data_IF_121848672100
#
_entry.id   IF_121848672100
#
_cell.length_a   1.000
_cell.length_b   1.000
_cell.length_c   1.000
_cell.angle_alpha   90.00
_cell.angle_beta   90.00
_cell.angle_gamma   90.00
#
_symmetry.space_group_name_H-M   'P 1'
#
loop_
_entity.id
_entity.type
_entity.pdbx_description
1 polymer ?
#
# COMPACT_ATOMS: atom_id res chain seq x y z
N UNK A 1 1.49 -12.70 10.08
CA UNK A 1 0.96 -12.71 8.96
C UNK A 1 0.48 -11.58 8.32
N UNK A 2 0.02 -10.30 9.00
CA UNK A 2 -0.41 -9.52 8.38
C UNK A 2 0.69 -8.51 7.76
N UNK A 3 1.96 -8.55 8.49
CA UNK A 3 3.17 -8.17 7.77
C UNK A 3 3.50 -8.93 6.59
N UNK A 4 3.39 -10.01 6.49
CA UNK A 4 2.98 -10.52 5.26
C UNK A 4 2.58 -10.50 3.85
N UNK A 5 1.19 -10.83 4.40
CA UNK A 5 -0.04 -9.90 3.51
C UNK A 5 0.18 -8.97 3.10
N UNK A 6 0.74 -7.85 4.01
CA UNK A 6 0.97 -6.81 2.93
C UNK A 6 2.42 -6.46 2.25
N UNK A 7 3.42 -7.26 2.86
CA UNK A 7 4.45 -7.21 1.94
C UNK A 7 3.84 -8.03 0.55
N UNK A 8 3.06 -8.82 0.01
CA UNK A 8 2.63 -9.67 -1.15
C UNK A 8 2.13 -8.78 -1.87
N UNK A 9 1.54 -7.84 -1.26
CA UNK A 9 0.49 -6.82 -2.27
C UNK A 9 1.29 -5.79 -2.43
N UNK A 10 2.18 -5.28 -1.82
CA UNK A 10 3.24 -4.17 -2.26
C UNK A 10 4.11 -4.94 -3.38
N UNK A 11 5.08 -5.86 -3.10
CA UNK A 11 5.79 -6.08 -4.11
C UNK A 11 4.91 -7.01 -5.24
N UNK A 12 3.45 -7.11 -5.29
CA UNK A 12 3.01 -7.64 -6.58
C UNK A 12 2.32 -5.91 -7.49
N UNK A 13 2.13 -5.42 -6.42
CA UNK A 13 1.76 -3.70 -6.79
C UNK A 13 3.07 -3.18 -7.60
N UNK A 14 4.36 -3.17 -6.88
CA UNK A 14 5.82 -3.06 -8.10
C UNK A 14 5.75 -3.78 -9.16
N UNK A 15 5.51 -4.79 -9.66
CA UNK A 15 5.83 -5.85 -10.31
C UNK A 15 4.84 -5.61 -11.19
N UNK A 16 3.42 -5.05 -11.55
CA UNK A 16 2.69 -4.74 -12.39
C UNK A 16 2.54 -3.03 -12.84
N UNK A 17 3.32 -2.37 -12.37
CA UNK A 17 3.60 -0.68 -12.16
C UNK A 17 4.73 -0.44 -13.13
N UNK A 18 5.91 -1.72 -12.45
CA UNK A 18 7.19 -1.22 -13.07
C UNK A 18 7.62 0.25 -12.57
N UNK A 19 7.32 0.29 -11.28
CA UNK A 19 7.85 1.81 -10.61
C UNK A 19 9.55 1.54 -10.53
N UNK A 20 10.10 0.29 -9.83
CA UNK A 20 11.36 -0.21 -9.80
C UNK A 20 12.25 0.57 -11.40
N UNK A 21 11.56 -0.06 -12.24
CA UNK A 21 12.33 0.07 -13.37
C UNK A 21 12.39 1.56 -14.17
N UNK A 22 11.43 1.96 -13.85
CA UNK A 22 11.02 3.67 -14.05
C UNK A 22 11.99 4.41 -13.29
N UNK A 23 11.98 3.97 -11.76
CA UNK A 23 12.78 4.86 -11.09
C UNK A 23 14.18 4.50 -10.81
N UNK A 24 14.51 3.23 -11.84
CA UNK A 24 16.21 3.03 -11.64
C UNK A 24 16.87 4.19 -12.97
N UNK A 25 15.60 3.93 -14.01
CA UNK A 25 16.27 4.49 -15.56
C UNK A 25 16.42 6.02 -15.31
N UNK A 26 15.67 6.87 -14.51
CA UNK A 26 15.57 8.52 -14.03
C UNK A 26 16.72 8.79 -13.22
N UNK A 27 16.92 7.55 -12.37
CA UNK A 27 18.46 7.85 -11.69
C UNK A 27 19.15 7.95 -12.46
N UNK A 28 19.88 7.23 -13.29
CA UNK A 28 20.78 6.98 -14.07
C UNK A 28 20.68 8.57 -15.09
N UNK A 29 19.59 8.54 -15.92
CA UNK A 29 19.15 9.57 -16.84
C UNK A 29 19.53 10.76 -16.10
N UNK A 30 19.65 10.84 -14.36
CA UNK A 30 19.71 12.15 -13.98
C UNK A 30 21.47 12.14 -13.51
N UNK A 31 21.80 10.95 -12.92
CA UNK A 31 23.29 10.59 -13.16
C UNK A 31 23.98 11.23 -14.11
N UNK A 32 23.65 10.80 -15.51
CA UNK A 32 24.10 11.21 -16.61
C UNK A 32 24.44 12.79 -16.98
N UNK A 33 22.93 13.20 -17.23
CA UNK A 33 23.02 14.78 -17.02
C UNK A 33 24.11 15.50 -15.90
N UNK A 34 24.03 15.00 -14.74
CA UNK A 34 25.17 15.71 -13.47
C UNK A 34 26.40 15.73 -14.04
N UNK A 35 26.92 15.16 -14.87
CA UNK A 35 28.26 14.70 -15.10
C UNK A 35 28.68 15.22 -16.24
N UNK A 36 27.27 15.38 -17.42
CA UNK A 36 27.93 16.60 -18.31
C UNK A 36 28.36 18.00 -18.27
N UNK A 37 29.15 18.21 -19.42
CA UNK A 37 30.03 19.99 -19.41
C UNK A 37 28.87 20.82 -18.94
N UNK A 38 27.75 20.67 -18.87
CA UNK A 38 26.47 21.80 -18.43
C UNK A 38 26.12 21.43 -17.15
N UNK A 39 25.98 20.03 -17.00
CA UNK A 39 25.71 19.49 -15.38
C UNK A 39 26.62 19.69 -14.27
N UNK A 40 27.98 19.82 -14.60
CA UNK A 40 29.03 20.56 -13.89
C UNK A 40 29.23 21.77 -13.55
N UNK A 41 28.98 22.75 -14.88
CA UNK A 41 28.93 24.05 -14.81
C UNK A 41 27.85 24.34 -13.47
N UNK A 42 26.77 24.13 -13.43
CA UNK A 42 25.62 23.93 -12.80
C UNK A 42 25.91 23.61 -11.68
N UNK A 43 26.52 22.68 -10.82
CA UNK A 43 26.68 21.91 -10.04
C UNK A 43 27.68 22.11 -8.76
N UNK A 44 29.22 22.50 -9.56
CA UNK A 44 30.66 22.56 -9.10
C UNK A 44 30.61 23.71 -8.50
N UNK A 45 29.63 25.22 -8.64
CA UNK A 45 29.84 26.09 -8.03
C UNK A 45 28.72 26.31 -6.53
N UNK A 46 28.02 25.37 -6.51
CA UNK A 46 26.98 25.02 -5.70
C UNK A 46 28.21 24.14 -4.80
N UNK A 47 28.26 23.11 -5.13
CA UNK A 47 29.38 22.16 -4.23
C UNK A 47 30.69 23.15 -3.75
N UNK A 48 31.28 23.91 -3.96
CA UNK A 48 32.37 24.71 -3.59
C UNK A 48 31.77 25.88 -2.80
N UNK A 49 30.45 26.66 -2.83
CA UNK A 49 30.11 27.33 -2.15
C UNK A 49 29.48 26.65 -0.87
N UNK A 50 29.10 25.32 -0.83
CA UNK A 50 29.09 24.71 0.40
C UNK A 50 30.26 24.27 1.43
N UNK A 51 32.06 24.48 0.83
CA UNK A 51 32.99 23.80 1.34
C UNK A 51 32.80 22.66 0.42
N UNK A 52 32.63 22.32 -0.32
CA UNK A 52 33.03 20.87 -0.84
C UNK A 52 33.14 20.57 -1.88
N UNK A 53 33.98 19.44 -2.73
CA UNK A 53 34.63 19.07 -3.71
C UNK A 53 33.90 18.38 -4.27
N UNK A 54 33.29 19.18 -5.57
CA UNK A 54 32.61 18.09 -6.69
C UNK A 54 33.52 16.37 -7.27
N UNK A 55 33.05 15.47 -6.59
CA UNK A 55 33.96 14.62 -6.73
C UNK A 55 32.25 13.09 -7.38
N UNK A 56 32.92 12.32 -7.83
CA UNK A 56 31.95 11.69 -8.60
C UNK A 56 31.30 10.89 -7.47
N UNK A 57 31.53 10.68 -6.60
CA UNK A 57 31.02 10.43 -5.06
C UNK A 57 29.88 11.17 -4.56
N UNK A 58 29.81 12.54 -4.16
CA UNK A 58 28.95 13.46 -3.76
C UNK A 58 28.48 13.92 -4.88
N UNK A 59 28.68 13.70 -6.43
CA UNK A 59 27.56 14.23 -7.47
C UNK A 59 26.36 13.03 -7.63
N UNK A 60 26.94 11.72 -7.49
CA UNK A 60 26.52 10.58 -7.54
C UNK A 60 25.08 10.49 -6.27
N UNK A 61 25.18 10.78 -5.21
CA UNK A 61 24.88 10.86 -3.81
C UNK A 61 23.71 12.12 -4.14
N UNK A 62 24.23 13.29 -5.26
CA UNK A 62 23.00 14.36 -5.34
C UNK A 62 21.94 14.00 -6.42
N UNK A 63 22.71 12.71 -7.44
CA UNK A 63 21.91 12.57 -8.43
C UNK A 63 20.68 12.03 -7.86
N UNK A 64 20.83 11.06 -6.59
CA UNK A 64 20.58 10.51 -6.22
C UNK A 64 19.00 10.70 -5.48
N UNK A 65 19.64 12.01 -4.92
CA UNK A 65 18.51 12.40 -3.48
C UNK A 65 17.33 13.63 -4.80
N UNK A 66 18.23 14.05 -5.99
CA UNK A 66 17.32 14.43 -7.10
C UNK A 66 16.17 13.48 -7.57
N UNK A 67 16.58 12.35 -8.30
CA UNK A 67 16.58 11.47 -8.48
C UNK A 67 14.82 11.31 -7.40
N UNK A 68 15.49 10.78 -6.14
CA UNK A 68 14.28 10.75 -5.43
C UNK A 68 13.32 11.60 -4.89
N UNK A 69 14.07 12.69 -5.26
CA UNK A 69 12.57 13.93 -5.34
C UNK A 69 11.85 14.19 -6.68
N UNK A 70 12.15 13.76 -7.58
CA UNK A 70 10.76 13.58 -8.68
C UNK A 70 10.05 12.47 -8.88
N UNK A 71 11.07 11.15 -8.44
CA UNK A 71 10.25 9.82 -8.28
C UNK A 71 8.79 10.19 -7.20
N UNK A 72 7.88 10.57 -7.58
CA UNK A 72 6.92 10.18 -6.46
C UNK A 72 6.71 9.10 -6.13
N UNK A 73 7.45 8.36 -5.49
CA UNK A 73 7.14 6.69 -5.24
C UNK A 73 5.81 6.81 -4.83
N UNK A 74 5.34 6.38 -4.93
CA UNK A 74 3.77 5.61 -5.12
C UNK A 74 3.90 5.26 -3.14
N UNK A 75 2.95 6.13 -2.29
CA UNK A 75 3.26 5.49 -0.83
C UNK A 75 2.68 3.74 -0.75
N UNK A 76 3.14 2.96 0.01
CA UNK A 76 2.13 1.69 -0.07
C UNK A 76 0.69 2.09 0.74
N UNK A 77 0.74 3.03 1.15
CA UNK A 77 -1.17 3.46 1.23
C UNK A 77 -1.92 3.46 0.14
N UNK A 78 -0.95 3.80 -0.43
CA UNK A 78 -1.34 4.29 -1.96
C UNK A 78 -1.79 3.03 -2.80
N UNK A 79 -0.77 2.66 -2.62
CA UNK A 79 -0.28 1.06 -3.19
C UNK A 79 -1.73 0.24 -2.86
N UNK A 80 -2.11 0.18 -1.89
CA UNK A 80 -3.46 -0.82 -1.12
C UNK A 80 -4.23 -0.28 -1.75
N UNK A 81 -4.35 1.15 -1.66
CA UNK A 81 -5.86 1.81 -2.14
C UNK A 81 -5.73 1.69 -4.61
N UNK A 82 -4.66 1.58 -4.64
CA UNK A 82 -4.50 1.17 -6.31
C UNK A 82 -4.88 -0.58 -6.59
N UNK A 83 -4.66 -1.06 -5.56
CA UNK A 83 -4.94 -2.30 -5.80
C UNK A 83 -6.68 -2.85 -5.33
N UNK A 84 -6.81 -2.40 -4.35
CA UNK A 84 -8.37 -2.32 -3.90
C UNK A 84 -9.23 -2.10 -5.01
N UNK A 85 -8.98 -0.78 -5.12
CA UNK A 85 -10.00 -0.39 -6.29
C UNK A 85 -10.07 -1.13 -8.00
N UNK A 86 -8.97 -1.64 -8.44
CA UNK A 86 -9.24 -2.85 -9.32
C UNK A 86 -9.93 -4.03 -8.69
N UNK A 87 -10.42 -4.19 -7.56
CA UNK A 87 -10.46 -5.57 -7.05
C UNK A 87 -11.85 -4.92 -5.88
N UNK A 88 -12.97 -4.66 -6.34
CA UNK A 88 -14.18 -3.69 -6.06
C UNK A 88 -14.08 -3.01 -3.97
N UNK A 89 -12.87 -2.43 -3.83
CA UNK A 89 -12.70 -2.20 -2.98
C UNK A 89 -13.17 -2.70 -1.52
N UNK A 90 -12.80 -4.02 -1.86
CA UNK A 90 -12.92 -5.14 -0.28
C UNK A 90 -12.35 -4.06 0.74
N UNK A 91 -10.61 -3.87 1.02
CA UNK A 91 -10.20 -2.80 1.99
C UNK A 91 -11.64 -1.61 2.32
N UNK A 92 -11.30 -0.95 1.15
CA UNK A 92 -12.49 0.33 1.75
C UNK A 92 -13.49 0.38 2.13
N UNK A 93 -14.88 -0.76 1.74
CA UNK A 93 -15.80 -1.04 2.47
C UNK A 93 -15.68 -1.69 3.78
N UNK A 94 -14.64 -2.52 4.14
CA UNK A 94 -14.76 -3.14 5.75
C UNK A 94 -13.79 -2.06 6.44
N UNK A 95 -13.88 -1.13 5.89
CA UNK A 95 -13.12 0.40 7.09
C UNK A 95 -14.16 0.51 8.00
N UNK A 96 -15.32 0.77 7.65
CA UNK A 96 -16.27 1.43 8.94
C UNK A 96 -16.40 0.42 10.21
N UNK A 97 -16.41 -0.62 9.33
CA UNK A 97 -16.78 -2.04 10.50
C UNK A 97 -15.68 -2.22 11.30
N UNK A 98 -14.30 -2.43 10.70
CA UNK A 98 -13.26 -2.52 11.55
C UNK A 98 -13.42 -1.39 12.47
N UNK A 99 -13.19 0.03 11.85
CA UNK A 99 -12.96 1.22 12.94
C UNK A 99 -14.34 0.64 14.32
N UNK A 100 -15.43 0.41 13.91
CA UNK A 100 -15.98 0.27 15.17
C UNK A 100 -15.63 -1.16 16.09
N UNK A 101 -14.71 -1.47 15.76
CA UNK A 101 -14.19 -2.77 16.68
C UNK A 101 -12.94 -2.24 17.81
N UNK A 102 -12.99 -0.49 17.66
CA UNK A 102 -11.61 -0.09 18.47
C UNK A 102 -12.26 0.30 20.06
N UNK A 103 -13.98 -0.21 19.48
CA UNK A 103 -14.53 0.04 21.46
C UNK A 103 -15.66 -0.63 21.63
N UNK A 104 -14.87 -1.32 22.54
CA UNK A 104 -15.67 -3.01 23.31
C UNK A 104 -15.89 -1.88 24.98
N UNK A 105 -17.14 -2.16 25.69
CA UNK A 105 -18.16 -2.05 25.48
C UNK A 105 -19.12 -1.06 24.06
N UNK A 106 -19.39 -1.00 22.89
CA UNK A 106 -20.12 0.19 22.31
C UNK A 106 -21.91 0.61 22.57
N UNK A 107 -21.78 1.82 22.98
CA UNK A 107 -23.04 1.96 22.56
C UNK A 107 -23.22 2.33 20.94
N UNK A 108 -24.47 1.82 20.08
CA UNK A 108 -24.74 1.43 18.56
C UNK A 108 -24.38 2.73 18.17
N UNK A 109 -24.14 4.25 18.75
CA UNK A 109 -24.56 5.40 18.24
C UNK A 109 -23.10 6.00 18.30
N UNK A 110 -21.76 5.16 18.70
CA UNK A 110 -20.63 6.27 18.50
C UNK A 110 -20.34 6.27 16.90
N UNK A 111 -19.94 7.86 16.64
CA UNK A 111 -19.46 7.85 15.21
C UNK A 111 -18.20 7.72 15.35
N UNK A 112 -17.81 7.15 14.20
CA UNK A 112 -16.49 6.72 13.58
C UNK A 112 -15.63 8.10 13.63
N UNK A 113 -14.29 7.83 14.16
CA UNK A 113 -13.56 9.03 14.36
C UNK A 113 -13.39 9.58 12.81
N UNK A 114 -13.70 10.73 12.70
CA UNK A 114 -13.84 10.99 11.20
C UNK A 114 -12.01 11.40 10.48
N UNK A 115 -10.80 10.94 11.14
CA UNK A 115 -9.93 11.00 10.97
C UNK A 115 -9.30 9.45 10.60
N UNK A 116 -10.22 8.41 10.62
CA UNK A 116 -9.59 7.11 10.24
C UNK A 116 -9.40 6.57 9.11
N UNK A 117 -8.23 6.56 8.88
CA UNK A 117 -7.79 6.24 7.41
C UNK A 117 -7.19 4.95 7.58
N UNK A 118 -7.79 4.02 7.15
CA UNK A 118 -7.64 2.26 7.28
C UNK A 118 -6.63 2.36 6.51
N UNK A 119 -6.28 2.38 5.67
CA UNK A 119 -4.98 2.05 4.74
C UNK A 119 -3.90 2.45 5.62
N UNK A 120 -3.88 3.67 5.57
CA UNK A 120 -2.60 4.45 6.75
C UNK A 120 -2.34 3.35 8.20
N UNK A 121 -3.54 3.08 8.82
CA UNK A 121 -3.70 2.22 9.76
C UNK A 121 -2.88 1.24 9.87
N UNK A 122 -2.84 0.45 8.83
CA UNK A 122 -2.58 -1.18 8.39
C UNK A 122 -1.56 -1.06 7.75
N UNK A 123 -0.63 0.09 6.92
CA UNK A 123 0.61 0.32 7.14
C UNK A 123 1.51 0.68 8.32
N UNK A 124 0.94 1.59 9.42
CA UNK A 124 1.75 1.96 10.22
C UNK A 124 1.65 0.46 11.39
N UNK A 125 0.62 0.07 11.29
CA UNK A 125 0.52 -1.48 12.25
C UNK A 125 1.75 -2.05 11.69
N UNK A 126 1.58 -2.40 9.61
CA UNK A 126 3.13 -3.18 9.23
C UNK A 126 4.50 -3.07 9.66
N UNK A 127 4.78 -1.27 9.74
CA UNK A 127 5.73 -0.82 10.12
C UNK A 127 6.09 -0.43 11.38
N UNK A 128 5.00 -0.64 12.30
CA UNK A 128 5.47 -1.36 14.07
C UNK A 128 5.59 -2.24 14.06
N UNK A 129 4.90 -3.03 13.53
CA UNK A 129 5.88 -4.26 13.98
C UNK A 129 6.97 -5.14 12.73
N UNK A 130 7.53 -4.57 12.20
CA UNK A 130 8.19 -4.51 11.13
C UNK A 130 9.74 -4.00 11.67
N UNK A 131 9.50 -2.95 12.37
CA UNK A 131 10.78 -1.89 12.73
C UNK A 131 10.31 -1.46 14.04
N UNK A 132 9.72 -2.41 15.39
CA UNK A 132 9.49 -2.06 16.57
C UNK A 132 9.51 -0.72 16.71
N UNK A 133 8.96 0.32 15.82
CA UNK A 133 8.62 1.68 16.68
C UNK A 133 7.80 1.70 17.36
N UNK A 134 8.01 2.77 18.71
CA UNK A 134 7.39 3.36 19.81
C UNK A 134 5.85 4.05 19.70
N UNK A 135 5.80 4.49 18.48
CA UNK A 135 4.53 4.98 18.31
C UNK A 135 4.19 4.19 17.70
N UNK A 136 2.77 4.09 18.84
CA UNK A 136 1.14 3.10 18.89
C UNK A 136 0.31 3.70 18.28
N UNK A 137 0.17 5.05 18.26
CA UNK A 137 -1.38 6.20 17.93
C UNK A 137 -1.87 5.52 17.10
N UNK A 138 -1.78 5.09 15.89
CA UNK A 138 -2.27 4.49 14.63
C UNK A 138 -2.08 3.31 14.63
N UNK A 139 -2.10 2.12 15.84
CA UNK A 139 -1.91 0.77 15.05
C UNK A 139 -3.05 0.52 15.75
N UNK A 140 -3.27 -0.94 14.57
CA UNK A 140 -4.55 -1.27 14.51
C UNK A 140 -4.94 -2.65 15.92
N UNK A 141 -5.97 -2.61 16.78
CA UNK A 141 -5.89 -3.16 18.00
C UNK A 141 -6.17 -4.54 17.32
N UNK A 142 -5.95 -5.46 18.61
CA UNK A 142 -5.35 -7.09 18.26
C UNK A 142 -7.00 -7.66 17.41
N UNK A 143 -8.22 -7.01 18.08
CA UNK A 143 -9.19 -7.50 17.06
C UNK A 143 -9.83 -7.10 15.44
N UNK A 144 -9.22 -5.47 15.24
CA UNK A 144 -9.06 -5.01 13.95
C UNK A 144 -7.61 -5.88 13.42
N UNK A 145 -6.84 -6.24 13.79
CA UNK A 145 -5.50 -6.73 13.38
C UNK A 145 -6.45 -7.95 12.64
N UNK A 146 -6.92 -8.79 13.45
CA UNK A 146 -7.56 -10.36 13.38
C UNK A 146 -8.26 -10.30 11.76
N UNK A 147 -9.45 -9.60 11.83
CA UNK A 147 -10.30 -9.10 10.75
C UNK A 147 -9.80 -8.41 9.51
N UNK A 148 -8.39 -7.71 9.72
CA UNK A 148 -7.64 -6.94 8.69
C UNK A 148 -6.91 -8.39 8.31
N UNK A 149 -6.41 -8.93 8.73
CA UNK A 149 -6.01 -9.98 8.03
C UNK A 149 -6.77 -10.95 7.15
N UNK A 150 -7.85 -11.25 7.34
CA UNK A 150 -9.10 -11.84 6.79
C UNK A 150 -9.24 -10.97 5.53
N UNK A 151 -9.45 -9.66 5.27
CA UNK A 151 -9.55 -8.51 4.05
C UNK A 151 -8.68 -8.56 3.19
N UNK A 152 -7.34 -8.76 3.51
CA UNK A 152 -5.83 -8.43 3.09
C UNK A 152 -6.10 -10.17 2.52
N UNK A 153 -6.38 -10.84 3.25
CA UNK A 153 -6.22 -12.45 2.45
C UNK A 153 -7.58 -12.00 0.94
N UNK A 154 -8.87 -12.38 1.53
CA UNK A 154 -9.71 -11.67 0.79
C UNK A 154 -9.08 -11.09 -0.75
N UNK A 155 -9.05 -10.08 -0.86
CA UNK A 155 -7.63 -8.90 -1.82
C UNK A 155 -6.89 -9.96 -2.56
N UNK A 156 -6.05 -10.69 -1.57
CA UNK A 156 -4.83 -11.90 -2.45
C UNK A 156 -5.54 -12.73 -3.20
N UNK A 157 -7.06 -13.16 -2.54
CA UNK A 157 -7.01 -14.79 -3.44
C UNK A 157 -8.09 -13.74 -4.50
N UNK A 158 -8.92 -12.54 -4.07
CA UNK A 158 -9.18 -12.06 -5.86
C UNK A 158 -8.14 -12.17 -6.88
N UNK A 159 -7.01 -10.96 -6.38
CA UNK A 159 -5.66 -11.08 -7.24
C UNK A 159 -5.08 -12.70 -7.91
N UNK A 160 -5.18 -13.17 -7.28
CA UNK A 160 -4.89 -14.81 -7.87
C UNK A 160 -5.91 -15.28 -8.46
N UNK A 161 -6.85 -15.28 -8.51
CA UNK A 161 -8.00 -15.39 -9.42
C UNK A 161 -8.06 -14.81 -10.69
N UNK A 162 -7.79 -13.50 -10.77
CA UNK A 162 -8.15 -12.67 -11.35
C UNK A 162 -6.50 -13.15 -12.78
N UNK A 163 -5.17 -13.12 -12.04
CA UNK A 163 -4.19 -13.35 -12.55
C UNK A 163 -4.17 -14.63 -12.92
N UNK A 164 -4.88 -15.77 -12.83
CA UNK A 164 -4.96 -17.44 -13.72
C UNK A 164 -6.38 -17.08 -14.65
N UNK A 165 -6.43 -15.93 -15.09
CA UNK A 165 -7.46 -15.67 -15.91
C UNK A 165 -8.89 -15.24 -15.66
N UNK A 166 -9.18 -15.49 -14.85
CA UNK A 166 -10.84 -15.09 -13.85
C UNK A 166 -11.40 -13.79 -14.19
N UNK A 167 -12.31 -13.06 -14.69
CA UNK A 167 -13.01 -12.13 -14.56
C UNK A 167 -13.18 -11.56 -13.01
N UNK A 168 -12.83 -10.90 -12.87
CA UNK A 168 -13.01 -10.01 -11.13
C UNK A 168 -14.26 -10.72 -10.85
N UNK A 169 -15.69 -10.49 -11.62
CA UNK A 169 -17.01 -10.85 -10.96
C UNK A 169 -17.18 -12.35 -10.69
N UNK A 170 -16.34 -13.28 -11.83
CA UNK A 170 -15.93 -14.67 -11.67
C UNK A 170 -14.83 -15.09 -10.42
N UNK A 171 -14.65 -14.01 -9.83
CA UNK A 171 -13.96 -14.55 -8.82
C UNK A 171 -14.38 -13.81 -7.58
N UNK A 172 -15.19 -13.11 -7.74
CA UNK A 172 -16.07 -12.50 -6.79
C UNK A 172 -16.95 -13.66 -6.01
N UNK A 173 -17.93 -13.98 -7.31
CA UNK A 173 -18.65 -15.18 -6.92
C UNK A 173 -18.02 -15.99 -6.60
N UNK A 174 -16.91 -16.42 -6.42
CA UNK A 174 -16.25 -17.41 -5.66
C UNK A 174 -16.40 -17.24 -4.53
N UNK A 175 -15.42 -15.66 -4.10
CA UNK A 175 -15.24 -15.70 -2.63
C UNK A 175 -16.27 -15.04 -1.71
N UNK A 176 -17.05 -14.60 -2.63
CA UNK A 176 -18.30 -14.77 -1.66
C UNK A 176 -19.28 -15.62 -0.62
N UNK A 177 -18.38 -16.94 -1.14
CA UNK A 177 -18.96 -18.23 -0.78
C UNK A 177 -18.16 -19.11 0.25
N UNK A 178 -17.12 -18.37 0.34
CA UNK A 178 -15.47 -19.11 0.74
C UNK A 178 -16.28 -18.68 2.60
N UNK A 179 -17.10 -19.87 2.99
CA UNK A 179 -17.21 -20.08 4.58
C UNK A 179 -16.07 -18.53 5.76
N UNK A 180 -14.70 -19.16 5.43
CA UNK A 180 -13.65 -18.21 6.29
C UNK A 180 -13.62 -17.10 5.56
N UNK A 181 -14.25 -16.15 4.71
CA UNK A 181 -13.99 -14.77 4.02
C UNK A 181 -15.68 -14.37 4.28
N UNK A 182 -16.46 -14.83 4.52
CA UNK A 182 -18.40 -14.97 4.63
C UNK A 182 -18.24 -13.67 5.33
N UNK A 183 -17.58 -13.19 6.30
CA UNK A 183 -17.80 -11.84 6.90
C UNK A 183 -17.55 -10.86 6.27
N UNK A 184 -15.45 -10.73 5.66
CA UNK A 184 -15.27 -9.79 4.84
C UNK A 184 -15.67 -9.86 4.16
N UNK A 185 -16.53 -10.68 3.08
CA UNK A 185 -16.81 -10.35 1.67
C UNK A 185 -18.69 -10.25 2.08
N UNK A 186 -18.85 -10.01 2.72
CA UNK A 186 -20.39 -10.00 2.18
C UNK A 186 -20.99 -8.80 1.82
N UNK A 187 -19.90 -7.69 2.59
CA UNK A 187 -19.74 -6.58 1.35
C UNK A 187 -19.35 -6.19 -0.65
N UNK A 188 -19.43 -7.23 -0.53
CA UNK A 188 -19.11 -7.91 -2.12
C UNK A 188 -20.71 -8.67 -2.62
N UNK A 189 -21.66 -8.93 -2.31
CA UNK A 189 -22.77 -9.83 -2.17
C UNK A 189 -23.63 -8.15 -2.71
N UNK A 190 -24.56 -8.57 -4.23
CA UNK A 190 -25.71 -8.19 -4.84
C UNK A 190 -26.22 -8.23 -4.36
N UNK A 191 -27.88 -7.25 -4.19
CA UNK A 191 -28.93 -7.46 -3.85
C UNK A 191 -29.74 -9.11 -4.70
N UNK A 192 -30.31 -10.06 -3.89
CA UNK A 192 -30.73 -10.93 -4.31
C UNK A 192 -29.68 -12.50 -4.52
N UNK A 193 -28.64 -12.03 -4.06
CA UNK A 193 -27.19 -12.93 -4.07
C UNK A 193 -27.17 -13.87 -2.88
N UNK A 194 -28.37 -14.63 -2.35
CA UNK A 194 -28.39 -15.07 -0.99
C UNK A 194 -27.71 -16.60 -1.55
N UNK A 195 -27.48 -17.56 -0.11
CA UNK A 195 -27.28 -18.65 -0.46
C UNK A 195 -28.15 -19.83 -0.56
N UNK A 196 -27.73 -20.63 -1.80
CA UNK A 196 -28.74 -21.23 -2.12
C UNK A 196 -28.85 -22.49 -0.98
N UNK A 197 -29.67 -22.68 -0.23
CA UNK A 197 -29.85 -23.73 0.92
C UNK A 197 -30.07 -24.49 0.29
N UNK A 198 -29.37 -25.58 -0.24
CA UNK A 198 -29.05 -26.57 -0.21
C UNK A 198 -29.29 -28.00 1.03
#
# INVERSE_FOLDING_TARGET
ILVQYVRILEGYHLRITNEEEIASTLDKDIKDMIFTDDGKKLFVPIFEKAGWTFNSKHAKKVASWIASGFILKTTLSQRLKDLDSQHFDIIAKNADDIARLEIIPMPIEQKIPKDFNYFQRIVDTRNYYSHYKADDKNVLNFTQMCNTINVLKALIIMILYTHMGMTNDEARKIIIWDEELSFQTMCLRKEGELPNKE
#
